data_IF_634794819338
#
_entry.id   IF_634794819338
#
_cell.length_a   1.000
_cell.length_b   1.000
_cell.length_c   1.000
_cell.angle_alpha   90.00
_cell.angle_beta   90.00
_cell.angle_gamma   90.00
#
_symmetry.space_group_name_H-M   'P 1'
#
loop_
_entity.id
_entity.type
_entity.pdbx_description
1 polymer ?
#
# COMPACT_ATOMS: atom_id res chain seq x y z
N UNK A 1 -13.20 -3.85 -7.93
CA UNK A 1 -12.90 -5.03 -8.19
C UNK A 1 -13.60 -5.64 -9.07
N UNK A 2 -13.85 -6.16 -10.17
CA UNK A 2 -14.57 -7.13 -11.21
C UNK A 2 -14.52 -8.56 -10.78
N UNK A 3 -15.67 -9.26 -10.48
CA UNK A 3 -15.37 -10.89 -11.06
C UNK A 3 -17.09 -11.22 -12.07
N UNK A 4 -16.17 -11.45 -12.84
CA UNK A 4 -16.49 -12.30 -13.94
C UNK A 4 -16.66 -14.05 -14.48
N UNK A 5 -17.30 -14.36 -15.22
CA UNK A 5 -17.38 -16.02 -15.43
C UNK A 5 -16.48 -15.53 -16.59
N UNK A 6 -15.39 -16.59 -17.06
CA UNK A 6 -14.22 -16.25 -17.96
C UNK A 6 -14.41 -16.34 -19.29
N UNK A 7 -15.41 -17.26 -20.03
CA UNK A 7 -15.48 -17.97 -20.94
C UNK A 7 -16.49 -16.45 -21.40
N UNK A 8 -17.49 -16.10 -20.40
CA UNK A 8 -18.21 -14.49 -21.03
C UNK A 8 -17.32 -13.48 -20.87
N UNK A 9 -16.15 -13.12 -20.06
CA UNK A 9 -15.21 -12.27 -19.92
C UNK A 9 -14.53 -12.08 -21.74
N UNK A 10 -14.14 -13.37 -22.19
CA UNK A 10 -13.19 -13.40 -23.15
C UNK A 10 -14.40 -13.23 -24.47
N UNK A 11 -15.54 -13.47 -24.50
CA UNK A 11 -16.24 -13.44 -25.18
C UNK A 11 -16.72 -11.26 -25.52
N UNK A 12 -16.77 -10.96 -24.46
CA UNK A 12 -16.95 -9.56 -24.23
C UNK A 12 -15.52 -8.55 -24.86
N UNK A 13 -14.27 -9.20 -24.39
CA UNK A 13 -13.10 -8.46 -25.01
C UNK A 13 -12.82 -8.66 -26.52
N UNK A 14 -13.27 -9.53 -27.20
CA UNK A 14 -13.56 -10.10 -28.46
C UNK A 14 -14.32 -9.04 -29.04
N UNK A 15 -15.28 -9.06 -28.61
CA UNK A 15 -16.55 -7.99 -29.31
C UNK A 15 -16.36 -6.55 -29.04
N UNK A 16 -15.24 -6.58 -27.69
CA UNK A 16 -15.20 -5.27 -27.66
C UNK A 16 -13.72 -4.71 -28.36
N UNK A 17 -12.76 -6.04 -28.84
CA UNK A 17 -11.23 -5.73 -29.52
C UNK A 17 -11.87 -4.89 -31.24
N UNK A 18 -13.39 -5.60 -31.23
CA UNK A 18 -13.55 -5.66 -32.86
C UNK A 18 -14.52 -4.40 -33.43
N UNK A 19 -14.89 -3.10 -31.84
CA UNK A 19 -15.18 -1.86 -31.79
C UNK A 19 -14.38 -1.16 -31.97
N UNK A 20 -14.34 -0.62 -33.33
CA UNK A 20 -13.54 0.08 -33.28
C UNK A 20 -13.43 2.04 -32.88
N UNK A 21 -14.86 2.34 -32.18
CA UNK A 21 -15.48 3.45 -30.96
C UNK A 21 -14.87 3.18 -29.95
N UNK A 22 -14.62 1.67 -29.24
CA UNK A 22 -14.27 1.78 -27.93
C UNK A 22 -12.69 2.34 -27.60
N UNK A 23 -12.80 2.47 -25.77
CA UNK A 23 -11.35 2.95 -25.66
C UNK A 23 -10.92 1.87 -25.16
N UNK A 24 -10.84 0.54 -25.27
CA UNK A 24 -10.34 -0.57 -24.39
C UNK A 24 -10.52 0.15 -22.78
N UNK A 25 -11.25 0.26 -22.36
CA UNK A 25 -11.62 0.80 -20.79
C UNK A 25 -12.34 -0.12 -20.49
N UNK A 26 -12.54 -1.09 -19.01
CA UNK A 26 -13.18 -1.88 -18.30
C UNK A 26 -14.48 -0.65 -17.76
N UNK A 27 -14.44 0.22 -17.04
CA UNK A 27 -15.47 1.14 -16.83
C UNK A 27 -15.86 2.08 -17.62
N UNK A 28 -15.43 2.15 -18.80
CA UNK A 28 -16.02 3.14 -19.89
C UNK A 28 -16.83 2.26 -20.81
N UNK A 29 -16.23 0.81 -21.23
CA UNK A 29 -16.90 0.10 -22.14
C UNK A 29 -17.52 -1.24 -22.07
N UNK A 30 -16.89 -1.88 -21.49
CA UNK A 30 -17.58 -3.16 -21.08
C UNK A 30 -18.29 -3.38 -19.85
N UNK A 31 -18.39 -2.69 -18.63
CA UNK A 31 -19.30 -2.62 -17.55
C UNK A 31 -20.39 -1.95 -17.84
N UNK A 32 -20.65 -0.68 -18.77
CA UNK A 32 -21.90 -0.03 -19.59
C UNK A 32 -22.39 -1.22 -20.08
N UNK A 33 -21.68 -1.41 -20.79
CA UNK A 33 -22.19 -2.95 -21.73
C UNK A 33 -22.94 -3.98 -21.19
N UNK A 34 -22.11 -4.58 -19.93
CA UNK A 34 -22.94 -5.92 -18.90
C UNK A 34 -24.29 -4.88 -18.23
N UNK A 35 -24.03 -3.89 -17.66
CA UNK A 35 -25.06 -3.37 -16.83
C UNK A 35 -26.31 -2.90 -17.76
N UNK A 36 -25.99 -2.86 -19.32
CA UNK A 36 -27.17 -2.66 -20.02
C UNK A 36 -27.76 -3.96 -20.25
N UNK A 37 -27.00 -5.20 -20.62
CA UNK A 37 -27.82 -6.06 -20.34
C UNK A 37 -28.61 -6.59 -19.57
N UNK A 38 -27.88 -6.00 -18.51
CA UNK A 38 -29.32 -6.32 -16.91
C UNK A 38 -28.68 -7.58 -15.89
N UNK A 39 -27.43 -8.19 -16.98
CA UNK A 39 -26.22 -9.24 -15.96
C UNK A 39 -25.41 -9.16 -14.91
N UNK A 40 -25.17 -7.89 -14.64
CA UNK A 40 -24.29 -7.03 -13.60
C UNK A 40 -25.09 -7.21 -12.04
N UNK A 41 -24.14 -6.94 -11.21
CA UNK A 41 -24.71 -7.65 -9.75
C UNK A 41 -23.61 -6.43 -9.02
N UNK A 42 -24.16 -5.44 -8.16
CA UNK A 42 -23.62 -4.72 -7.39
C UNK A 42 -23.27 -5.86 -6.09
N UNK A 43 -22.13 -5.66 -5.41
CA UNK A 43 -21.65 -5.83 -4.21
C UNK A 43 -21.51 -4.49 -3.73
N UNK A 44 -22.01 -4.26 -1.80
CA UNK A 44 -21.49 -3.16 -1.29
C UNK A 44 -20.14 -3.83 -0.50
N UNK A 45 -19.66 -2.59 -0.97
CA UNK A 45 -18.33 -2.67 -0.34
C UNK A 45 -17.96 -3.24 1.33
N UNK A 46 -18.86 -2.02 2.31
CA UNK A 46 -19.40 -1.95 3.16
C UNK A 46 -19.12 -3.69 3.60
N UNK A 47 -19.64 -4.95 3.21
CA UNK A 47 -19.55 -6.09 3.32
C UNK A 47 -18.60 -7.15 2.98
N UNK A 48 -17.71 -6.04 2.25
CA UNK A 48 -16.14 -7.10 2.42
C UNK A 48 -15.03 -6.18 3.04
N UNK A 49 -15.36 -4.70 3.13
CA UNK A 49 -13.57 -4.35 3.67
C UNK A 49 -13.24 -4.36 4.95
N UNK A 50 -12.34 -4.22 5.15
CA UNK A 50 -11.21 -3.89 6.15
C UNK A 50 -11.99 -3.34 7.17
N UNK A 51 -12.19 -3.26 8.82
CA UNK A 51 -12.48 -2.39 9.22
C UNK A 51 -13.86 -1.94 9.79
N UNK A 52 -14.44 -2.59 8.79
CA UNK A 52 -16.06 -2.21 8.44
C UNK A 52 -16.58 -3.40 9.94
N UNK A 53 -16.17 -3.54 11.15
CA UNK A 53 -16.61 -4.67 12.07
C UNK A 53 -17.92 -4.37 12.52
N UNK A 54 -18.33 -3.52 12.39
CA UNK A 54 -20.04 -3.54 13.12
C UNK A 54 -20.89 -2.55 12.40
N UNK A 55 -21.69 -2.96 11.36
CA UNK A 55 -23.05 -2.80 10.94
C UNK A 55 -23.67 -2.01 11.31
N UNK A 56 -23.88 -2.13 13.13
CA UNK A 56 -24.35 -0.61 13.60
C UNK A 56 -23.54 0.29 13.74
N UNK A 57 -22.74 0.75 13.51
CA UNK A 57 -21.50 2.19 13.68
C UNK A 57 -21.81 2.64 11.84
N UNK A 58 -22.69 3.37 11.54
CA UNK A 58 -22.68 4.42 10.66
C UNK A 58 -21.58 5.15 10.21
N UNK A 59 -20.45 5.11 11.06
CA UNK A 59 -19.51 5.78 11.10
C UNK A 59 -18.27 5.22 10.73
N UNK A 60 -18.34 4.03 10.96
CA UNK A 60 -16.75 2.86 10.23
C UNK A 60 -16.93 3.35 8.89
N UNK A 61 -15.59 4.36 8.44
CA UNK A 61 -15.59 4.04 7.25
C UNK A 61 -14.61 2.97 6.72
N UNK A 62 -15.23 2.77 5.54
CA UNK A 62 -14.12 1.74 5.20
C UNK A 62 -12.84 1.67 4.35
N UNK A 63 -12.04 1.02 4.42
CA UNK A 63 -10.75 1.98 4.37
C UNK A 63 -11.03 1.38 2.69
N UNK A 64 -10.53 2.43 1.96
CA UNK A 64 -10.38 2.10 0.33
C UNK A 64 -9.62 3.44 0.26
N UNK A 65 -8.30 3.52 -0.72
CA UNK A 65 -7.13 4.26 -1.46
C UNK A 65 -6.84 3.96 -2.87
N UNK A 66 -7.22 5.11 -3.63
CA UNK A 66 -6.69 5.38 -4.97
C UNK A 66 -5.28 5.47 -4.79
N UNK A 67 -4.34 4.98 -5.41
CA UNK A 67 -2.58 5.60 -5.40
C UNK A 67 -2.26 5.81 -6.52
N UNK A 68 -3.36 6.19 -7.39
CA UNK A 68 -3.14 6.41 -9.18
C UNK A 68 -1.78 7.66 -9.79
N UNK A 69 -1.72 8.35 -8.32
CA UNK A 69 -0.50 9.03 -8.94
C UNK A 69 0.14 9.21 -7.30
N UNK A 70 1.28 9.98 -7.65
CA UNK A 70 2.37 9.51 -7.16
C UNK A 70 2.17 10.54 -5.14
N UNK A 71 1.95 11.75 -5.60
CA UNK A 71 1.11 12.39 -4.44
C UNK A 71 0.29 10.88 -3.45
N UNK A 72 -0.24 10.43 -4.40
CA UNK A 72 -1.80 9.79 -3.58
C UNK A 72 -0.86 8.54 -2.80
N UNK A 73 -0.03 8.04 -3.66
CA UNK A 73 0.51 6.77 -3.38
C UNK A 73 1.93 7.31 -2.17
N UNK A 74 2.16 8.45 -1.86
CA UNK A 74 2.52 9.30 -0.81
C UNK A 74 1.90 9.11 0.46
N UNK A 75 0.97 10.00 0.23
CA UNK A 75 -0.22 10.07 1.46
C UNK A 75 -0.45 8.55 1.93
N UNK A 76 -0.89 7.10 1.39
CA UNK A 76 -1.12 6.31 1.41
C UNK A 76 0.03 5.32 2.57
N UNK A 77 1.48 5.90 2.18
CA UNK A 77 2.39 5.27 2.57
C UNK A 77 2.31 6.14 4.68
N UNK A 78 2.37 7.29 4.18
CA UNK A 78 2.35 8.27 5.32
C UNK A 78 1.47 7.73 6.35
N UNK A 79 0.12 7.70 6.11
CA UNK A 79 -0.99 7.16 6.48
C UNK A 79 -0.31 5.74 7.54
N UNK A 80 -0.05 4.58 7.29
CA UNK A 80 0.54 4.17 7.61
C UNK A 80 1.62 4.21 8.82
N UNK A 81 2.44 5.22 8.71
CA UNK A 81 2.98 5.97 9.83
C UNK A 81 2.70 6.61 11.15
N UNK A 82 1.74 7.31 11.01
CA UNK A 82 0.97 7.86 11.50
C UNK A 82 0.34 7.12 12.80
N UNK A 83 0.22 7.66 13.69
CA UNK A 83 -0.18 7.33 15.48
C UNK A 83 -1.18 6.45 15.39
N UNK A 84 -2.72 6.46 14.30
CA UNK A 84 -3.92 6.03 14.79
C UNK A 84 -3.96 5.72 13.36
N UNK A 85 -3.52 5.08 12.59
CA UNK A 85 -3.32 4.76 10.92
C UNK A 85 -4.92 4.42 10.52
N UNK A 86 -5.39 5.02 9.43
CA UNK A 86 -6.59 4.24 9.07
C UNK A 86 -6.84 2.46 8.72
N UNK A 87 -5.75 2.08 8.09
CA UNK A 87 -5.37 0.80 7.84
C UNK A 87 -4.12 0.09 9.00
N UNK A 88 -4.89 -0.34 9.96
CA UNK A 88 -3.76 -1.19 11.25
C UNK A 88 -3.42 -2.33 10.34
N UNK A 89 -1.99 -2.45 10.29
CA UNK A 89 -0.97 -3.58 9.59
C UNK A 89 -1.20 -4.49 10.82
N UNK A 90 -1.51 -4.35 12.01
CA UNK A 90 -1.37 -5.14 12.97
C UNK A 90 -2.05 -5.60 13.49
N UNK A 91 -3.39 -5.91 12.87
CA UNK A 91 -5.04 -6.50 13.21
C UNK A 91 -5.13 -7.77 12.89
N UNK A 92 -4.82 -8.41 13.67
CA UNK A 92 -4.42 -10.00 14.04
C UNK A 92 -5.78 -10.77 13.40
N UNK A 93 -7.53 -10.11 13.60
CA UNK A 93 -8.44 -10.78 13.29
C UNK A 93 -8.24 -10.26 11.49
N UNK A 94 -7.27 -9.56 11.05
CA UNK A 94 -7.35 -9.69 9.48
C UNK A 94 -6.30 -9.20 8.82
N UNK A 95 -5.74 -10.62 8.99
CA UNK A 95 -4.02 -10.41 8.38
C UNK A 95 -3.78 -10.17 6.97
N UNK A 96 -2.88 -9.12 6.89
CA UNK A 96 -2.41 -9.07 5.45
C UNK A 96 -2.08 -10.05 5.01
N UNK A 97 -1.91 -11.10 3.99
CA UNK A 97 -1.12 -12.39 4.00
C UNK A 97 -0.44 -12.03 1.95
N UNK A 98 0.84 -11.49 1.79
CA UNK A 98 1.48 -11.02 0.85
C UNK A 98 2.97 -11.64 0.86
N UNK A 99 3.34 -11.51 -0.20
CA UNK A 99 4.95 -12.02 -0.30
C UNK A 99 5.84 -11.82 0.58
N UNK A 100 6.29 -12.38 1.67
CA UNK A 100 6.75 -11.63 3.02
C UNK A 100 8.39 -12.59 2.64
N UNK A 101 9.77 -11.37 2.21
CA UNK A 101 10.67 -12.10 2.10
C UNK A 101 11.00 -12.42 4.16
N UNK A 102 11.76 -13.69 4.24
CA UNK A 102 12.32 -14.13 5.88
C UNK A 102 13.26 -13.49 5.84
N UNK A 103 13.93 -12.20 6.78
CA UNK A 103 14.45 -11.40 6.58
C UNK A 103 14.45 -10.98 8.67
N UNK A 104 16.11 -11.04 8.99
CA UNK A 104 15.66 -10.97 10.57
C UNK A 104 14.91 -9.38 10.84
N UNK A 105 15.82 -9.19 11.93
CA UNK A 105 14.17 -7.97 12.31
C UNK A 105 14.98 -6.87 12.11
N UNK A 106 14.38 -5.50 11.96
CA UNK A 106 15.44 -4.44 11.47
C UNK A 106 16.05 -3.87 12.92
N UNK A 107 17.30 -3.44 12.73
CA UNK A 107 18.66 -3.77 13.89
C UNK A 107 18.99 -1.68 13.36
N UNK A 108 19.06 -1.05 14.73
CA UNK A 108 19.48 -0.01 14.54
C UNK A 108 20.80 -0.02 15.26
N UNK A 109 21.76 0.72 14.98
CA UNK A 109 23.38 0.64 15.82
C UNK A 109 24.21 1.84 15.68
N UNK A 110 24.35 1.83 16.85
CA UNK A 110 25.70 3.06 17.31
C UNK A 110 26.62 3.41 16.03
N UNK A 111 26.98 4.49 15.70
CA UNK A 111 28.23 4.72 14.43
C UNK A 111 29.69 4.64 15.66
N UNK A 112 30.50 4.78 14.47
CA UNK A 112 31.47 4.61 15.11
C UNK A 112 32.43 6.09 16.01
N UNK A 113 31.31 7.06 16.21
CA UNK A 113 31.24 8.44 17.06
C UNK A 113 30.45 8.28 17.96
N UNK A 114 29.55 7.30 18.35
CA UNK A 114 29.28 7.20 19.12
C UNK A 114 27.50 8.15 18.74
N UNK A 115 27.09 8.23 17.59
CA UNK A 115 26.12 8.63 17.49
C UNK A 115 24.91 7.86 17.54
N UNK A 116 23.92 7.78 17.85
CA UNK A 116 22.90 6.61 17.90
C UNK A 116 21.72 6.76 16.34
N UNK A 117 21.47 5.59 16.28
CA UNK A 117 20.18 5.49 15.36
C UNK A 117 19.10 5.57 15.93
N UNK A 118 18.07 6.26 15.70
CA UNK A 118 16.39 6.39 16.03
C UNK A 118 15.50 6.79 15.13
N UNK A 119 14.73 6.25 15.29
CA UNK A 119 13.31 6.61 14.51
C UNK A 119 12.05 7.04 15.15
N UNK A 120 11.31 7.34 14.54
CA UNK A 120 9.92 8.25 15.30
C UNK A 120 8.66 8.27 13.84
N UNK A 121 7.71 7.70 14.88
CA UNK A 121 6.29 7.78 13.38
C UNK A 121 6.93 7.12 12.46
N UNK A 122 7.75 5.92 12.43
CA UNK A 122 8.11 5.45 10.99
C UNK A 122 7.50 3.61 11.06
N UNK A 123 7.36 3.57 10.21
CA UNK A 123 7.20 1.53 9.41
C UNK A 123 8.78 1.28 9.20
N UNK A 124 9.09 0.30 9.42
CA UNK A 124 10.54 -0.17 9.18
C UNK A 124 10.48 -1.71 8.78
N UNK A 125 10.57 -2.32 7.87
CA UNK A 125 10.13 -3.77 7.78
C UNK A 125 11.49 -4.78 8.15
N UNK A 126 11.24 -5.38 8.21
CA UNK A 126 12.52 -6.79 8.20
C UNK A 126 14.02 -6.40 7.60
N UNK A 127 14.88 -7.05 8.13
CA UNK A 127 16.36 -6.57 6.91
C UNK A 127 16.72 -5.25 7.19
N UNK A 128 15.98 -4.31 8.14
CA UNK A 128 16.29 -2.87 7.99
C UNK A 128 17.89 -2.65 8.36
N UNK A 129 18.42 -1.79 8.28
CA UNK A 129 19.95 -1.44 9.05
C UNK A 129 19.56 -0.31 9.08
N UNK A 130 19.83 0.75 10.45
CA UNK A 130 19.66 2.02 10.58
C UNK A 130 21.29 2.58 11.43
N UNK A 131 22.16 3.32 11.10
CA UNK A 131 23.68 3.20 11.51
C UNK A 131 23.18 4.60 12.17
N UNK A 132 23.10 5.35 13.01
CA UNK A 132 23.77 6.76 13.59
C UNK A 132 23.34 7.80 13.09
N UNK A 133 21.66 7.75 12.79
CA UNK A 133 21.18 8.29 11.90
C UNK A 133 19.26 8.10 12.60
N UNK A 134 18.53 9.55 11.78
CA UNK A 134 17.36 9.97 12.41
C UNK A 134 16.40 9.89 11.35
N UNK A 135 15.23 9.01 11.98
CA UNK A 135 14.44 8.96 11.05
C UNK A 135 13.23 8.98 11.62
N UNK A 136 12.18 10.17 10.57
CA UNK A 136 10.95 10.61 11.34
C UNK A 136 10.50 10.42 10.14
N UNK A 137 8.71 9.91 10.35
CA UNK A 137 7.89 10.02 9.76
C UNK A 137 8.12 9.00 7.99
N UNK A 138 8.30 7.95 7.81
CA UNK A 138 8.88 7.44 6.97
C UNK A 138 8.64 5.97 7.34
N UNK A 139 8.74 5.75 5.59
CA UNK A 139 8.42 3.92 5.22
C UNK A 139 9.84 3.40 4.84
N UNK A 140 9.78 2.81 5.98
CA UNK A 140 11.05 1.66 5.29
C UNK A 140 10.68 0.32 4.36
N UNK A 141 11.54 -0.28 3.38
CA UNK A 141 10.63 -1.15 2.99
C UNK A 141 11.82 -1.97 3.35
N UNK A 142 11.46 -3.46 2.96
CA UNK A 142 12.31 -4.42 3.51
C UNK A 142 14.27 -4.35 2.90
N UNK A 143 14.46 -4.82 3.88
CA UNK A 143 16.40 -4.37 3.57
C UNK A 143 17.02 -3.09 3.58
N UNK A 144 15.86 -2.18 3.67
CA UNK A 144 16.87 -0.92 3.22
C UNK A 144 18.27 -0.67 4.71
N UNK A 145 19.50 -0.50 4.05
CA UNK A 145 20.67 0.51 4.76
C UNK A 145 20.69 1.99 4.75
N UNK A 146 20.86 2.47 6.08
CA UNK A 146 20.73 3.23 6.49
C UNK A 146 22.28 4.33 7.06
N UNK A 147 23.23 4.65 6.04
CA UNK A 147 24.46 4.80 6.48
C UNK A 147 24.71 6.19 7.72
N UNK A 148 25.47 6.05 8.47
CA UNK A 148 26.07 7.77 9.19
C UNK A 148 25.39 8.65 8.79
N UNK A 149 24.62 9.20 9.85
CA UNK A 149 24.62 10.96 10.26
C UNK A 149 23.70 11.26 8.80
N UNK A 150 22.66 10.42 8.66
CA UNK A 150 21.56 10.77 7.58
C UNK A 150 20.33 11.24 8.28
N UNK A 151 19.36 11.82 8.03
CA UNK A 151 18.27 12.83 8.53
C UNK A 151 16.93 12.67 7.43
N UNK A 152 16.17 11.54 7.56
CA UNK A 152 14.91 11.01 7.02
C UNK A 152 14.11 11.71 7.31
N UNK A 153 13.09 12.65 7.07
CA UNK A 153 11.45 12.96 7.06
C UNK A 153 10.47 12.71 5.76
N UNK A 154 9.82 12.32 6.46
CA UNK A 154 8.65 12.23 5.07
C UNK A 154 9.32 10.93 4.19
N UNK A 155 9.83 9.94 4.48
CA UNK A 155 10.11 9.26 3.26
C UNK A 155 9.59 8.16 3.05
N UNK A 156 9.78 7.69 1.73
CA UNK A 156 9.01 6.20 1.50
C UNK A 156 10.23 5.74 0.85
N UNK A 157 10.98 4.87 1.41
CA UNK A 157 12.30 4.32 0.76
C UNK A 157 11.88 2.96 0.28
N UNK A 158 12.42 2.60 -0.75
CA UNK A 158 11.84 0.55 -1.62
C UNK A 158 12.97 0.11 -1.26
N UNK A 159 12.56 -1.23 -1.15
CA UNK A 159 13.07 -2.50 -0.82
C UNK A 159 14.49 -2.21 -1.13
N UNK A 160 15.88 -2.78 -0.55
CA UNK A 160 17.02 -2.67 -0.99
C UNK A 160 17.73 -1.74 -0.81
N UNK A 161 17.50 -0.51 -1.01
CA UNK A 161 17.93 0.78 -1.00
C UNK A 161 19.00 0.85 -0.07
N UNK A 162 19.91 1.40 -0.61
CA UNK A 162 21.45 1.80 0.60
C UNK A 162 21.25 3.58 0.38
N UNK A 163 21.30 4.05 1.74
CA UNK A 163 21.21 5.64 1.70
C UNK A 163 22.34 5.98 2.12
N UNK A 164 23.45 6.68 1.58
CA UNK A 164 24.67 6.86 1.67
C UNK A 164 24.82 7.93 2.55
N UNK A 165 26.12 8.05 3.06
CA UNK A 165 26.17 8.87 4.72
C UNK A 165 25.67 10.28 4.33
N UNK A 166 25.37 10.82 5.46
CA UNK A 166 25.00 12.36 5.63
C UNK A 166 24.30 12.80 4.51
N UNK A 167 23.29 11.90 3.87
CA UNK A 167 21.86 12.07 2.87
C UNK A 167 21.11 12.76 4.25
N UNK A 168 20.35 13.81 3.01
CA UNK A 168 18.94 14.09 3.55
C UNK A 168 17.80 14.67 2.65
#
# INVERSE_FOLDING_TARGET
VYVFDADYLYQLLEEDQQDEGSRRDFGMDIIPKVVKQGIAYAHPFSMSCVGCKDHEDKESQCYWRDVGTVDSFWEANMDLASVVPELDLYDESWPIWTNQRQLPPAKFVQDFNGQSGSTLNSVLSGGCIVSGSIIHNSVLFSGVRVHSGCTLDGAVIFPDVVIGRGSR
#
